data_IF_817971399081
#
_entry.id   IF_817971399081
#
_cell.length_a   1.000
_cell.length_b   1.000
_cell.length_c   1.000
_cell.angle_alpha   90.00
_cell.angle_beta   90.00
_cell.angle_gamma   90.00
#
_symmetry.space_group_name_H-M   'P 1'
#
loop_
_entity.id
_entity.type
_entity.pdbx_description
1 polymer ?
#
# COMPACT_ATOMS: atom_id res chain seq x y z
N UNK A 1 4.77 9.92 -12.33
CA UNK A 1 5.05 9.00 -11.59
C UNK A 1 6.41 10.70 -10.59
N UNK A 2 6.83 10.26 -9.70
CA UNK A 2 8.13 11.05 -9.31
C UNK A 2 8.49 10.57 -7.78
N UNK A 3 9.70 10.65 -7.55
CA UNK A 3 10.24 10.36 -6.20
C UNK A 3 9.54 11.71 -5.39
N UNK A 4 9.68 11.37 -3.98
CA UNK A 4 8.58 12.21 -2.94
C UNK A 4 7.51 12.49 -2.66
N UNK A 5 6.80 13.30 -1.80
CA UNK A 5 5.26 13.07 -1.48
C UNK A 5 4.26 14.26 -1.74
N UNK A 6 4.59 15.00 -2.88
CA UNK A 6 4.18 15.72 -4.15
C UNK A 6 3.00 15.25 -5.11
N UNK A 7 1.89 14.69 -4.16
CA UNK A 7 0.93 13.79 -4.76
C UNK A 7 0.28 14.60 -5.63
N UNK A 8 -0.37 16.17 -5.28
CA UNK A 8 -0.71 17.16 -6.23
C UNK A 8 0.33 17.70 -7.86
N UNK A 9 1.28 17.55 -7.71
CA UNK A 9 2.08 18.14 -9.11
C UNK A 9 1.99 16.50 -9.51
N UNK A 10 1.47 15.21 -9.10
CA UNK A 10 1.92 14.16 -9.76
C UNK A 10 0.63 14.04 -10.69
N UNK A 11 -0.37 14.27 -9.99
CA UNK A 11 -1.85 14.06 -10.17
C UNK A 11 -2.16 14.90 -11.84
N UNK A 12 -1.58 16.70 -11.18
CA UNK A 12 -1.74 17.24 -12.30
C UNK A 12 -0.95 16.91 -13.68
N UNK A 13 0.27 16.40 -13.83
CA UNK A 13 0.36 15.63 -14.64
C UNK A 13 -0.07 15.08 -15.31
N UNK A 14 -0.56 13.85 -14.37
CA UNK A 14 -1.35 12.99 -15.11
C UNK A 14 -2.41 13.27 -15.71
N UNK A 15 -3.13 14.11 -15.44
CA UNK A 15 -4.41 14.79 -15.68
C UNK A 15 -3.86 15.25 -17.19
N UNK A 16 -3.12 16.21 -17.49
CA UNK A 16 -2.77 16.83 -18.39
C UNK A 16 -2.68 16.12 -19.74
N UNK A 17 -1.52 14.40 -19.28
CA UNK A 17 -1.13 13.75 -20.26
C UNK A 17 -2.96 13.39 -21.01
N UNK A 18 -3.56 12.58 -19.67
CA UNK A 18 -4.79 11.99 -20.26
C UNK A 18 -5.25 13.17 -21.08
N UNK A 19 -6.00 14.56 -21.06
CA UNK A 19 -6.53 14.87 -21.68
C UNK A 19 -5.90 15.15 -23.12
N UNK A 20 -4.96 15.08 -23.74
CA UNK A 20 -3.70 14.90 -24.41
C UNK A 20 -3.52 14.01 -25.36
N UNK A 21 -3.97 12.47 -24.75
CA UNK A 21 -4.12 11.23 -25.27
C UNK A 21 -5.84 11.46 -25.89
N UNK A 22 -6.50 12.14 -24.63
CA UNK A 22 -8.08 11.76 -25.32
C UNK A 22 -8.29 12.39 -26.82
N UNK A 23 -7.92 13.78 -26.55
CA UNK A 23 -7.45 15.01 -28.04
C UNK A 23 -7.13 14.04 -29.08
N UNK A 24 -6.10 13.86 -28.90
CA UNK A 24 -5.13 12.45 -30.32
C UNK A 24 -6.15 11.49 -30.67
N UNK A 25 -6.72 10.81 -29.82
CA UNK A 25 -7.78 9.45 -30.31
C UNK A 25 -8.83 9.91 -30.84
N UNK A 26 -9.47 11.67 -30.30
CA UNK A 26 -10.38 11.59 -31.02
C UNK A 26 -10.13 12.53 -32.43
N UNK A 27 -8.92 13.17 -33.11
CA UNK A 27 -8.73 13.41 -33.58
C UNK A 27 -8.31 12.23 -34.58
N UNK A 28 -8.11 11.03 -34.51
CA UNK A 28 -7.94 9.72 -35.79
C UNK A 28 -9.37 9.24 -35.33
N UNK A 29 -10.05 9.59 -35.03
CA UNK A 29 -11.84 8.92 -35.11
C UNK A 29 -12.35 8.05 -34.23
N UNK A 30 -11.51 7.72 -33.31
CA UNK A 30 -11.77 6.74 -32.58
C UNK A 30 -11.58 7.45 -30.85
N UNK A 31 -12.64 6.46 -30.09
CA UNK A 31 -13.28 7.18 -29.00
C UNK A 31 -12.94 5.59 -28.01
N UNK A 32 -13.00 6.00 -26.55
CA UNK A 32 -12.45 5.28 -25.57
C UNK A 32 -13.75 4.55 -24.83
N UNK A 33 -13.86 3.00 -24.65
CA UNK A 33 -15.35 2.40 -24.20
C UNK A 33 -15.63 3.08 -22.72
N UNK A 34 -16.82 3.36 -23.17
CA UNK A 34 -17.38 4.54 -21.47
C UNK A 34 -19.18 4.22 -21.29
N UNK A 35 -19.48 3.99 -20.78
CA UNK A 35 -21.18 3.47 -20.64
C UNK A 35 -20.98 4.41 -19.21
N UNK A 36 -22.93 4.76 -19.26
CA UNK A 36 -22.90 5.50 -18.48
C UNK A 36 -23.45 5.51 -16.87
N UNK A 37 -23.87 3.68 -16.79
CA UNK A 37 -23.94 3.23 -15.55
C UNK A 37 -22.16 2.46 -15.05
N UNK A 38 -21.60 2.63 -15.94
CA UNK A 38 -20.18 1.79 -15.90
C UNK A 38 -18.72 2.28 -15.54
N UNK A 39 -19.02 3.74 -16.24
CA UNK A 39 -17.98 4.79 -16.21
C UNK A 39 -16.89 4.08 -17.75
N UNK A 40 -15.73 4.26 -17.85
CA UNK A 40 -14.65 3.56 -18.64
C UNK A 40 -14.60 2.03 -18.60
N UNK A 41 -14.89 1.56 -19.88
CA UNK A 41 -14.43 -0.25 -19.54
C UNK A 41 -13.20 -0.76 -19.98
N UNK A 42 -12.73 -1.44 -18.70
CA UNK A 42 -11.34 -2.15 -18.85
C UNK A 42 -11.92 -3.80 -19.24
N UNK A 43 -10.26 -4.16 -19.20
CA UNK A 43 -10.62 -6.11 -19.03
C UNK A 43 -10.97 -6.67 -17.95
N UNK A 44 -10.51 -5.92 -17.00
CA UNK A 44 -11.10 -6.63 -15.62
C UNK A 44 -12.20 -6.13 -15.32
N UNK A 45 -13.02 -6.54 -14.61
CA UNK A 45 -14.15 -5.95 -13.85
C UNK A 45 -13.83 -5.17 -12.74
N UNK A 46 -12.65 -5.15 -11.87
CA UNK A 46 -12.18 -4.60 -10.74
C UNK A 46 -11.97 -2.97 -11.24
N UNK A 47 -11.34 -2.97 -12.62
CA UNK A 47 -11.06 -1.46 -12.82
C UNK A 47 -11.80 -0.75 -13.29
N UNK A 48 -13.48 -0.88 -13.25
CA UNK A 48 -14.52 -0.20 -14.25
C UNK A 48 -14.43 1.39 -13.02
N UNK A 49 -15.12 2.03 -14.22
CA UNK A 49 -15.27 3.41 -13.88
C UNK A 49 -14.12 4.48 -13.95
N UNK A 50 -13.09 4.63 -13.35
CA UNK A 50 -11.62 5.34 -13.81
C UNK A 50 -10.81 4.74 -14.03
N UNK A 51 -10.53 3.44 -14.01
CA UNK A 51 -9.28 2.44 -13.80
C UNK A 51 -8.24 3.23 -13.00
N UNK A 52 -8.46 4.10 -12.39
CA UNK A 52 -7.76 4.83 -11.48
C UNK A 52 -6.63 4.08 -10.33
N UNK A 53 -5.60 3.91 -10.07
CA UNK A 53 -4.70 3.59 -8.89
C UNK A 53 -3.88 4.11 -8.53
N UNK A 54 -4.03 5.02 -7.49
CA UNK A 54 -3.15 5.77 -7.05
C UNK A 54 -2.23 5.03 -6.08
N UNK A 55 -0.84 4.98 -6.30
CA UNK A 55 -0.37 3.75 -5.37
C UNK A 55 1.45 5.04 -4.96
N UNK A 56 1.51 5.02 -3.87
CA UNK A 56 2.88 5.74 -3.09
C UNK A 56 3.46 4.51 -1.95
N UNK A 57 4.48 4.83 -2.13
CA UNK A 57 5.49 3.58 -1.52
C UNK A 57 6.11 4.30 0.06
N UNK A 58 5.16 4.02 1.59
CA UNK A 58 5.72 4.58 2.29
C UNK A 58 6.78 3.41 3.29
N UNK A 59 7.40 4.01 4.18
CA UNK A 59 8.05 3.69 4.92
C UNK A 59 7.53 4.04 6.13
N UNK A 60 6.63 2.81 6.82
CA UNK A 60 6.05 2.90 7.70
C UNK A 60 6.99 1.80 8.81
N UNK A 61 7.61 2.30 9.83
CA UNK A 61 8.71 1.40 10.65
C UNK A 61 7.81 0.89 12.13
N UNK A 62 6.76 1.62 12.29
CA UNK A 62 6.11 1.36 13.57
C UNK A 62 4.76 0.39 12.92
N UNK A 63 4.13 0.60 12.02
CA UNK A 63 2.87 -0.28 11.67
C UNK A 63 3.03 -1.47 11.30
N UNK A 64 4.30 -2.14 11.01
CA UNK A 64 4.67 -3.61 10.29
C UNK A 64 4.84 -4.22 11.52
N UNK A 65 5.77 -3.27 12.84
CA UNK A 65 5.86 -4.45 13.91
C UNK A 65 4.09 -4.25 15.05
N UNK A 66 3.42 -3.57 15.15
CA UNK A 66 2.13 -3.88 15.61
C UNK A 66 0.89 -4.33 15.15
N UNK A 67 0.97 -4.96 13.74
CA UNK A 67 0.34 -5.65 13.15
C UNK A 67 0.99 -7.29 13.55
N UNK A 68 2.22 -7.64 13.48
CA UNK A 68 2.46 -8.58 14.12
C UNK A 68 2.47 -9.27 15.69
N UNK A 69 2.38 -7.88 16.44
CA UNK A 69 1.69 -8.46 17.60
C UNK A 69 0.40 -8.31 18.20
N UNK A 70 -0.45 -8.44 17.31
CA UNK A 70 -2.03 -8.60 17.41
C UNK A 70 -2.05 -10.17 17.17
N UNK A 71 -1.65 -10.73 16.22
CA UNK A 71 -1.90 -12.38 16.38
C UNK A 71 -1.70 -13.35 17.59
N UNK A 72 -2.49 -13.01 18.73
CA UNK A 72 -2.47 -14.03 19.70
C UNK A 72 -3.33 -15.01 19.15
N UNK A 73 -2.46 -16.35 18.35
CA UNK A 73 -3.10 -17.73 17.89
C UNK A 73 -3.45 -17.58 19.01
N UNK A 74 -4.90 -18.31 19.11
CA UNK A 74 -5.26 -19.05 20.17
C UNK A 74 -5.02 -20.74 19.29
N UNK A 75 -4.11 -21.08 19.66
CA UNK A 75 -3.90 -22.40 19.23
C UNK A 75 -3.83 -23.18 20.83
N UNK A 76 -4.93 -23.96 20.74
CA UNK A 76 -5.36 -25.15 21.38
C UNK A 76 -4.19 -26.13 21.39
N UNK A 77 -3.09 -26.17 22.89
CA UNK A 77 -2.46 -27.10 23.24
C UNK A 77 -2.79 -27.77 24.18
N UNK A 78 -3.10 -29.01 24.10
CA UNK A 78 -3.49 -30.03 25.49
C UNK A 78 -2.01 -30.24 26.06
N UNK A 79 -2.09 -29.63 27.09
CA UNK A 79 -1.48 -30.31 28.90
C UNK A 79 -0.12 -31.36 27.92
N UNK A 80 0.98 -30.40 28.39
CA UNK A 80 2.16 -30.67 29.42
C UNK A 80 2.99 -29.90 29.72
N UNK A 81 3.02 -29.46 31.26
CA UNK A 81 4.42 -28.51 31.88
C UNK A 81 5.52 -29.23 31.82
N UNK A 82 6.78 -28.36 31.45
CA UNK A 82 7.81 -28.63 32.19
C UNK A 82 9.05 -27.51 31.43
N UNK A 83 9.58 -26.45 32.25
CA UNK A 83 10.47 -25.12 31.94
C UNK A 83 11.49 -25.10 31.35
N UNK A 84 11.73 -23.86 30.93
CA UNK A 84 12.60 -23.07 30.62
C UNK A 84 14.51 -23.28 31.22
N UNK A 85 14.75 -23.46 29.66
CA UNK A 85 16.25 -23.45 29.28
C UNK A 85 16.64 -23.19 27.95
N UNK A 86 16.62 -22.51 27.44
CA UNK A 86 17.56 -21.15 27.65
C UNK A 86 17.25 -19.96 26.27
N UNK A 87 17.43 -18.63 26.33
CA UNK A 87 17.64 -18.10 25.64
C UNK A 87 15.88 -16.78 25.63
N UNK A 88 16.03 -16.54 26.87
CA UNK A 88 14.66 -15.23 27.34
C UNK A 88 14.68 -13.93 26.79
N UNK A 89 13.84 -13.08 26.59
CA UNK A 89 13.51 -12.11 26.51
C UNK A 89 14.25 -10.75 26.68
N UNK A 90 15.20 -10.71 27.86
CA UNK A 90 15.67 -9.38 28.59
C UNK A 90 16.73 -8.98 27.52
N UNK A 91 17.56 -9.60 26.75
CA UNK A 91 18.95 -9.01 26.21
C UNK A 91 18.87 -8.33 25.22
N UNK A 92 17.37 -8.03 24.49
CA UNK A 92 17.23 -7.36 23.32
C UNK A 92 16.80 -5.67 23.79
N UNK A 93 16.02 -5.95 25.52
CA UNK A 93 15.51 -4.36 26.17
C UNK A 93 16.75 -3.54 26.17
N UNK A 94 17.89 -4.44 26.39
CA UNK A 94 19.24 -3.61 27.04
C UNK A 94 20.24 -3.20 25.92
N UNK A 95 20.05 -3.42 24.61
CA UNK A 95 20.65 -2.61 23.67
C UNK A 95 20.34 -1.52 23.28
N UNK A 96 18.71 -1.27 23.31
CA UNK A 96 18.38 -0.36 22.92
C UNK A 96 18.16 1.36 23.35
N UNK A 97 18.54 1.60 25.07
CA UNK A 97 18.91 2.08 25.90
C UNK A 97 20.46 3.16 25.42
N UNK A 98 21.07 3.12 24.53
CA UNK A 98 22.37 3.67 24.29
C UNK A 98 21.94 4.47 22.71
N UNK A 99 20.84 4.13 22.40
CA UNK A 99 20.93 4.97 20.98
C UNK A 99 19.96 5.91 21.34
N UNK A 100 19.16 6.43 22.12
CA UNK A 100 18.38 7.69 21.99
C UNK A 100 18.67 8.40 23.42
N UNK A 101 19.68 9.07 23.38
CA UNK A 101 20.37 10.13 24.56
C UNK A 101 21.89 10.67 22.98
N UNK A 102 21.29 10.74 21.58
CA UNK A 102 22.20 12.19 21.34
C UNK A 102 20.79 12.69 19.92
#
# INVERSE_FOLDING_TARGET
>A
MEKGSNMKKVFERFYRGLEEVKRLIMEKGWKFMWSERLGYILTCPSNLGTGLRATFLVFARCWTTCFYRSEVWVAWAPTVAQPLTSLTWPDWVSQRSSWFRM
#
